data_IF_638558495951
#
_entry.id   IF_638558495951
#
_cell.length_a   1.000
_cell.length_b   1.000
_cell.length_c   1.000
_cell.angle_alpha   90.00
_cell.angle_beta   90.00
_cell.angle_gamma   90.00
#
_symmetry.space_group_name_H-M   'P 1'
#
loop_
_entity.id
_entity.type
_entity.pdbx_description
1 polymer ?
#
# COMPACT_ATOMS: atom_id res chain seq x y z
N UNK A 1 -29.97 -15.30 31.21
CA UNK A 1 -29.15 -13.80 31.41
C UNK A 1 -28.35 -13.79 30.25
N UNK A 2 -27.80 -12.86 29.45
CA UNK A 2 -26.65 -13.27 28.61
C UNK A 2 -25.27 -12.43 29.64
N UNK A 3 -24.39 -12.67 29.46
CA UNK A 3 -23.60 -12.33 30.72
C UNK A 3 -22.36 -11.90 29.41
N UNK A 4 -21.70 -10.42 29.46
CA UNK A 4 -20.35 -9.79 28.81
C UNK A 4 -19.30 -10.57 29.17
N UNK A 5 -18.51 -11.35 28.54
CA UNK A 5 -17.35 -11.32 29.14
C UNK A 5 -15.81 -10.53 28.81
N UNK A 6 -14.66 -10.98 29.15
CA UNK A 6 -13.90 -9.96 28.78
C UNK A 6 -13.14 -10.21 27.40
N UNK A 7 -13.67 -11.28 26.82
CA UNK A 7 -13.56 -11.73 25.62
C UNK A 7 -14.72 -10.80 24.43
N UNK A 8 -14.99 -10.13 25.11
CA UNK A 8 -16.33 -8.81 23.97
C UNK A 8 -15.30 -8.11 23.57
N UNK A 9 -15.67 -7.68 22.52
CA UNK A 9 -15.32 -7.24 21.08
C UNK A 9 -15.66 -5.46 21.19
N UNK A 10 -17.08 -5.30 21.58
CA UNK A 10 -17.45 -4.52 21.05
C UNK A 10 -18.10 -4.00 19.88
N UNK A 11 -17.94 -5.62 19.19
CA UNK A 11 -18.76 -5.78 17.43
C UNK A 11 -20.79 -5.15 17.33
N UNK A 12 -21.15 -5.16 18.54
CA UNK A 12 -22.77 -4.04 18.48
C UNK A 12 -23.45 -5.70 17.95
N UNK A 13 -23.00 -7.10 17.65
CA UNK A 13 -24.08 -7.94 17.22
C UNK A 13 -25.05 -8.27 17.98
N UNK A 14 -24.51 -8.54 19.34
CA UNK A 14 -25.39 -8.69 20.37
C UNK A 14 -26.79 -7.89 20.74
N UNK A 15 -26.94 -6.47 20.22
CA UNK A 15 -27.63 -5.44 20.42
C UNK A 15 -28.42 -5.74 19.22
N UNK A 16 -28.16 -5.80 18.04
CA UNK A 16 -28.98 -5.51 16.96
C UNK A 16 -29.82 -7.22 17.03
N UNK A 17 -28.91 -8.07 17.70
CA UNK A 17 -30.00 -9.55 17.81
C UNK A 17 -30.92 -9.55 19.30
N UNK A 18 -30.97 -8.26 20.01
CA UNK A 18 -31.78 -8.85 21.09
C UNK A 18 -32.98 -8.00 20.92
N UNK A 19 -33.98 -8.80 20.99
CA UNK A 19 -35.50 -8.86 20.00
C UNK A 19 -36.14 -7.64 21.46
N UNK A 20 -35.39 -7.69 22.48
CA UNK A 20 -36.27 -6.64 23.43
C UNK A 20 -35.44 -5.42 23.52
N UNK A 21 -34.60 -5.00 23.08
CA UNK A 21 -33.12 -4.15 22.96
C UNK A 21 -32.46 -3.78 25.11
N UNK A 22 -32.71 -4.83 25.22
CA UNK A 22 -32.38 -5.01 26.53
C UNK A 22 -30.40 -4.88 26.54
N UNK A 23 -30.18 -4.48 25.87
CA UNK A 23 -28.62 -4.34 25.49
C UNK A 23 -28.29 -2.91 24.87
N UNK A 24 -27.30 -2.56 24.97
CA UNK A 24 -26.45 -1.43 24.65
C UNK A 24 -25.27 -1.27 25.33
N UNK A 25 -24.48 -0.43 24.22
CA UNK A 25 -23.23 0.02 24.33
C UNK A 25 -23.13 1.36 24.31
N UNK A 26 -22.30 1.70 25.58
CA UNK A 26 -21.86 2.78 26.04
C UNK A 26 -20.42 3.01 25.81
N UNK A 27 -20.44 3.92 24.41
CA UNK A 27 -19.04 4.39 23.83
C UNK A 27 -18.48 5.33 24.33
N UNK A 28 -17.51 5.77 25.03
CA UNK A 28 -17.15 6.79 25.72
C UNK A 28 -16.21 7.69 24.47
N UNK A 29 -17.43 8.51 23.64
CA UNK A 29 -16.76 8.70 22.15
C UNK A 29 -15.80 10.17 22.76
N UNK A 30 -15.59 10.50 23.77
CA UNK A 30 -14.63 11.67 24.24
C UNK A 30 -13.36 10.44 24.63
N UNK A 31 -13.51 9.29 25.07
CA UNK A 31 -11.86 9.15 25.07
C UNK A 31 -11.20 8.48 23.89
N UNK A 32 -11.84 8.72 22.65
CA UNK A 32 -11.19 8.33 22.15
C UNK A 32 -10.64 8.57 20.46
N UNK A 33 -11.27 10.66 20.85
CA UNK A 33 -11.00 11.75 20.29
C UNK A 33 -9.49 11.94 19.82
N UNK A 34 -9.30 11.68 18.56
CA UNK A 34 -7.73 11.69 18.11
C UNK A 34 -7.97 13.51 17.71
N UNK A 35 -7.09 14.23 18.52
CA UNK A 35 -6.47 15.55 17.87
C UNK A 35 -5.95 15.19 16.31
N UNK A 36 -7.27 15.77 15.51
CA UNK A 36 -6.43 15.59 14.09
C UNK A 36 -5.52 16.81 13.91
N UNK A 37 -5.70 18.25 14.53
CA UNK A 37 -4.58 18.89 14.28
C UNK A 37 -3.21 19.03 14.50
N UNK A 38 -2.52 17.90 15.42
CA UNK A 38 -1.29 17.39 15.49
C UNK A 38 -0.55 16.74 14.27
N UNK A 39 -1.53 16.48 13.42
CA UNK A 39 -1.20 15.11 12.30
C UNK A 39 -1.23 16.10 11.43
N UNK A 40 -0.16 16.12 10.53
CA UNK A 40 0.58 17.10 9.84
C UNK A 40 1.44 16.28 8.68
N UNK A 41 1.74 16.52 7.44
CA UNK A 41 2.21 16.06 6.29
C UNK A 41 1.54 14.44 5.73
N UNK A 42 2.30 14.55 3.78
CA UNK A 42 1.44 13.46 3.53
C UNK A 42 2.99 12.43 3.57
N UNK A 43 2.97 10.67 3.68
CA UNK A 43 3.59 10.17 3.58
C UNK A 43 3.52 9.27 2.02
N UNK A 44 4.63 8.53 1.59
CA UNK A 44 4.69 7.66 0.87
C UNK A 44 5.29 7.06 1.29
N UNK A 45 4.61 5.67 1.08
CA UNK A 45 5.32 4.25 1.36
C UNK A 45 6.10 3.93 0.49
N UNK A 46 7.57 3.45 0.28
CA UNK A 46 8.22 3.41 -0.90
C UNK A 46 8.77 1.88 -0.47
N UNK A 47 8.23 1.01 -1.18
CA UNK A 47 8.38 -0.39 -1.42
C UNK A 47 9.79 -0.93 -1.87
N UNK A 48 10.31 -1.73 -1.32
CA UNK A 48 11.60 -2.09 -2.28
C UNK A 48 11.32 -3.79 -2.30
N UNK A 49 12.24 -4.16 -3.23
CA UNK A 49 12.51 -5.77 -3.56
C UNK A 49 14.08 -6.09 -2.35
N UNK A 50 14.00 -7.74 -2.63
CA UNK A 50 15.31 -8.30 -1.96
C UNK A 50 16.26 -7.15 -2.14
N UNK A 51 16.35 -6.80 -3.67
CA UNK A 51 17.68 -7.10 -3.86
C UNK A 51 17.86 -5.50 -3.88
N UNK A 52 16.61 -4.65 -2.92
CA UNK A 52 16.64 -2.98 -2.35
C UNK A 52 16.47 -2.20 -3.60
N UNK A 53 16.04 -2.39 -4.77
CA UNK A 53 15.34 -1.76 -6.04
C UNK A 53 13.76 -1.41 -5.61
N UNK A 54 14.14 0.29 -5.66
CA UNK A 54 12.87 0.63 -5.64
C UNK A 54 11.21 0.13 -6.57
N UNK A 55 10.64 0.00 -6.22
CA UNK A 55 9.19 -0.75 -6.76
C UNK A 55 9.19 0.39 -7.49
N UNK A 56 8.44 0.18 -9.04
CA UNK A 56 8.01 1.36 -9.69
C UNK A 56 7.05 2.27 -9.47
N UNK A 57 5.86 1.40 -8.55
CA UNK A 57 4.62 2.13 -7.83
C UNK A 57 4.70 2.86 -6.97
N UNK A 58 6.19 3.11 -6.07
CA UNK A 58 6.39 3.74 -5.14
C UNK A 58 6.50 5.28 -5.98
N UNK A 59 7.30 5.59 -7.06
CA UNK A 59 7.20 6.78 -7.90
C UNK A 59 6.21 7.24 -8.05
N UNK A 60 5.12 6.63 -8.44
CA UNK A 60 4.16 7.22 -8.86
C UNK A 60 3.29 7.26 -7.59
N UNK A 61 3.89 6.85 -6.61
CA UNK A 61 3.32 7.83 -5.34
C UNK A 61 3.59 9.03 -4.77
N UNK A 62 4.89 9.07 -4.99
CA UNK A 62 5.43 10.34 -5.23
C UNK A 62 5.24 11.34 -5.59
N UNK A 63 4.53 11.36 -6.98
CA UNK A 63 3.96 12.17 -7.97
C UNK A 63 3.03 12.52 -7.26
N UNK A 64 1.46 11.80 -6.97
CA UNK A 64 0.74 12.08 -6.55
C UNK A 64 0.74 12.50 -4.98
N UNK A 65 1.97 11.80 -4.28
CA UNK A 65 2.03 12.91 -3.09
C UNK A 65 2.37 13.86 -2.96
N UNK A 66 3.17 14.22 -3.94
CA UNK A 66 4.04 16.07 -4.27
C UNK A 66 2.34 16.37 -4.40
N UNK A 67 1.59 16.15 -5.29
CA UNK A 67 0.12 16.83 -5.39
C UNK A 67 -0.60 17.13 -4.38
N UNK A 68 -0.82 16.11 -3.46
CA UNK A 68 -1.78 16.20 -2.59
C UNK A 68 -1.37 17.15 -1.16
N UNK A 69 0.17 16.87 -1.12
CA UNK A 69 1.11 17.58 -0.48
C UNK A 69 1.19 19.42 -0.79
N UNK A 70 1.30 19.87 -2.01
CA UNK A 70 0.87 21.03 -2.51
C UNK A 70 -0.42 21.54 -1.99
N UNK A 71 -1.44 20.88 -2.55
CA UNK A 71 -2.72 21.23 -2.68
C UNK A 71 -3.14 21.21 -0.69
N UNK A 72 -2.12 20.71 -0.07
CA UNK A 72 -2.22 20.87 1.40
C UNK A 72 -1.44 21.62 2.08
N UNK A 73 -0.77 22.68 1.46
CA UNK A 73 0.69 22.94 1.62
C UNK A 73 1.38 22.76 3.19
N UNK A 74 1.65 21.27 2.97
CA UNK A 74 2.60 20.95 3.58
C UNK A 74 3.83 19.51 3.04
N UNK A 75 4.80 18.90 3.71
CA UNK A 75 5.56 18.18 3.19
C UNK A 75 5.23 16.70 2.49
N UNK A 76 5.59 16.73 1.80
CA UNK A 76 6.22 14.88 1.01
C UNK A 76 6.83 14.49 1.78
N UNK A 77 6.76 13.07 2.90
CA UNK A 77 8.05 12.21 3.10
C UNK A 77 7.48 10.92 2.56
N UNK A 78 9.03 10.51 2.08
CA UNK A 78 9.27 9.34 1.81
C UNK A 78 9.39 7.88 2.94
N UNK A 79 9.09 7.07 3.08
CA UNK A 79 9.58 6.19 4.03
C UNK A 79 9.75 4.95 3.15
N UNK A 80 11.24 4.78 3.76
CA UNK A 80 11.52 3.58 2.76
C UNK A 80 12.23 2.59 3.68
N UNK A 81 12.11 1.14 3.77
CA UNK A 81 12.80 0.37 4.75
C UNK A 81 13.88 -0.75 3.70
N UNK A 82 15.03 -0.54 4.24
CA UNK A 82 15.50 -1.79 3.22
C UNK A 82 16.83 -2.24 3.79
N UNK A 83 17.59 -3.52 3.09
CA UNK A 83 18.71 -4.39 3.65
C UNK A 83 20.29 -3.07 3.87
N UNK A 84 21.20 -3.24 4.92
CA UNK A 84 22.04 -2.82 5.08
C UNK A 84 22.72 -2.13 3.67
N UNK A 85 22.51 -2.79 2.91
CA UNK A 85 23.24 -2.61 1.63
C UNK A 85 22.89 -1.95 0.45
N UNK A 86 21.47 -1.49 0.89
CA UNK A 86 20.73 -0.78 0.28
C UNK A 86 21.70 0.76 -0.32
N UNK A 87 20.98 0.98 -1.37
CA UNK A 87 21.70 2.14 -2.05
C UNK A 87 21.30 3.46 -1.57
N UNK A 88 22.18 4.47 -1.56
CA UNK A 88 22.11 6.03 -1.03
C UNK A 88 21.91 6.43 -1.86
N UNK A 89 21.89 6.57 -3.10
CA UNK A 89 21.70 7.00 -4.83
C UNK A 89 19.78 6.84 -4.93
N UNK A 90 19.28 5.53 -4.24
CA UNK A 90 17.87 5.39 -4.21
C UNK A 90 17.41 6.28 -3.56
N UNK A 91 17.86 6.79 -1.98
CA UNK A 91 17.39 7.94 -1.26
C UNK A 91 17.36 9.47 -1.79
N UNK A 92 18.55 9.42 -2.84
CA UNK A 92 18.58 10.67 -3.76
C UNK A 92 17.41 11.26 -4.63
N UNK A 93 17.04 10.13 -5.13
CA UNK A 93 16.47 9.78 -6.23
C UNK A 93 14.55 10.48 -5.82
N UNK A 94 14.69 9.87 -4.50
CA UNK A 94 13.52 10.26 -3.77
C UNK A 94 13.24 11.37 -3.40
N UNK A 95 14.15 12.28 -3.39
CA UNK A 95 14.06 13.68 -3.08
C UNK A 95 14.24 14.14 -3.97
N UNK A 96 14.80 13.62 -5.20
CA UNK A 96 15.00 14.14 -6.75
C UNK A 96 12.93 13.76 -7.19
N UNK A 97 12.50 13.07 -7.06
CA UNK A 97 11.00 12.70 -7.26
C UNK A 97 10.14 13.16 -6.40
N UNK A 98 10.88 14.32 -5.96
CA UNK A 98 9.72 15.81 -4.98
C UNK A 98 9.72 14.98 -3.67
N UNK A 99 10.07 14.30 -2.80
CA UNK A 99 10.20 14.03 -1.48
C UNK A 99 11.04 15.43 -0.73
N UNK A 100 10.28 15.87 0.09
CA UNK A 100 10.93 16.60 1.31
C UNK A 100 11.89 16.34 2.44
N UNK A 101 10.99 15.03 2.89
CA UNK A 101 12.09 14.29 3.59
C UNK A 101 11.58 13.12 3.77
N UNK A 102 13.07 12.25 3.34
CA UNK A 102 13.30 10.80 3.30
C UNK A 102 13.46 10.24 4.78
N UNK A 103 12.60 9.56 5.00
CA UNK A 103 13.01 8.63 6.29
C UNK A 103 13.64 7.17 5.64
N UNK A 104 14.74 6.85 5.91
CA UNK A 104 15.07 5.91 5.61
C UNK A 104 15.76 4.85 6.57
N UNK A 105 14.91 3.78 7.08
CA UNK A 105 15.91 2.19 7.44
C UNK A 105 15.97 1.32 7.17
N UNK A 106 17.45 1.11 7.47
CA UNK A 106 18.47 0.66 7.49
C UNK A 106 18.51 -0.70 7.95
N UNK A 107 18.39 -1.82 7.91
CA UNK A 107 18.02 -2.84 8.95
C UNK A 107 17.91 -4.23 8.14
N UNK A 108 18.47 -5.33 8.60
CA UNK A 108 18.67 -6.53 7.73
C UNK A 108 17.36 -7.35 7.76
N UNK A 109 16.27 -6.98 9.19
CA UNK A 109 15.06 -7.20 9.46
C UNK A 109 14.33 -7.02 7.91
N UNK A 110 14.71 -5.48 7.59
CA UNK A 110 13.71 -5.42 5.95
C UNK A 110 14.08 -5.92 4.59
N UNK A 111 15.24 -6.83 5.24
CA UNK A 111 15.74 -7.39 3.67
C UNK A 111 14.24 -7.98 3.04
N UNK A 112 13.60 -8.88 3.50
CA UNK A 112 12.48 -9.32 3.10
C UNK A 112 11.56 -8.41 3.46
N UNK A 113 10.47 -8.78 2.14
CA UNK A 113 9.23 -7.88 2.82
C UNK A 113 7.83 -8.70 3.97
N UNK A 114 8.71 -8.79 5.12
CA UNK A 114 7.79 -8.85 6.58
C UNK A 114 6.92 -7.91 6.98
N UNK A 115 5.47 -8.14 6.24
CA UNK A 115 4.62 -7.26 6.35
C UNK A 115 4.50 -6.91 8.56
N UNK A 116 4.80 -7.47 9.20
CA UNK A 116 4.88 -7.98 10.38
C UNK A 116 5.96 -6.80 11.24
N UNK A 117 7.12 -6.82 10.34
CA UNK A 117 8.14 -5.89 11.31
C UNK A 117 7.96 -4.78 10.29
N UNK A 118 7.89 -4.56 8.94
CA UNK A 118 7.39 -3.04 8.52
C UNK A 118 6.54 -2.43 9.19
N UNK A 119 5.16 -3.13 9.88
CA UNK A 119 4.12 -2.74 10.14
C UNK A 119 4.32 -2.20 11.71
N UNK A 120 5.27 -2.44 12.44
CA UNK A 120 6.11 -2.25 13.60
C UNK A 120 6.71 -0.99 13.54
N UNK A 121 8.09 -0.86 12.31
CA UNK A 121 8.42 0.44 12.05
C UNK A 121 7.36 1.27 11.75
N UNK A 122 6.30 1.34 10.88
CA UNK A 122 5.96 2.11 10.78
C UNK A 122 4.63 2.93 11.61
N UNK A 123 3.89 2.10 12.65
CA UNK A 123 3.01 2.43 13.76
C UNK A 123 3.63 3.38 15.08
N UNK A 124 5.82 2.92 14.81
CA UNK A 124 6.26 3.78 15.77
C UNK A 124 6.66 5.11 15.23
N UNK A 125 6.74 5.05 14.06
CA UNK A 125 7.07 6.36 13.74
C UNK A 125 5.57 7.44 13.61
N UNK A 126 4.38 7.10 13.18
CA UNK A 126 3.08 7.32 13.38
C UNK A 126 2.92 7.70 14.73
N UNK A 127 3.21 7.02 15.56
CA UNK A 127 2.73 7.62 16.89
C UNK A 127 3.78 8.95 17.43
N UNK A 128 5.36 8.71 16.53
CA UNK A 128 6.14 10.19 17.08
C UNK A 128 6.11 11.13 15.96
N UNK A 129 5.68 10.92 14.85
CA UNK A 129 5.66 11.95 13.70
C UNK A 129 4.38 12.45 13.26
N UNK A 130 3.03 11.50 13.70
CA UNK A 130 1.86 11.82 13.20
C UNK A 130 1.44 12.54 11.54
N UNK A 131 1.86 11.82 10.91
CA UNK A 131 1.13 11.66 9.53
C UNK A 131 -0.13 12.24 9.29
N UNK A 132 -0.18 12.81 8.13
CA UNK A 132 -2.03 13.29 7.74
C UNK A 132 -2.39 11.89 7.23
N UNK A 133 -1.60 11.87 6.32
CA UNK A 133 -2.28 10.70 5.30
C UNK A 133 -0.69 9.50 4.86
N UNK A 134 -1.22 8.38 4.76
CA UNK A 134 -0.52 7.24 3.72
C UNK A 134 -0.54 6.75 2.87
N UNK A 135 0.05 7.09 1.90
CA UNK A 135 -0.05 6.40 0.44
C UNK A 135 0.87 4.76 0.21
N UNK A 136 0.13 4.00 -0.06
CA UNK A 136 0.76 2.61 -0.02
C UNK A 136 0.56 2.27 -1.76
N UNK A 137 1.32 1.22 -2.46
CA UNK A 137 1.35 0.69 -3.62
C UNK A 137 0.29 -0.38 -3.50
N UNK A 138 -0.40 -0.77 -4.00
CA UNK A 138 -1.50 -1.74 -4.17
C UNK A 138 -1.12 -3.12 -4.38
N UNK A 139 0.19 -3.35 -4.62
CA UNK A 139 0.92 -4.75 -4.85
C UNK A 139 0.88 -5.41 -3.66
N UNK A 140 1.26 -6.84 -3.69
CA UNK A 140 0.83 -7.96 -3.21
C UNK A 140 1.05 -7.65 -1.45
N UNK A 141 2.12 -6.75 -1.61
CA UNK A 141 2.80 -6.77 -0.05
C UNK A 141 2.13 -5.94 0.60
N UNK A 142 2.00 -4.53 -0.30
CA UNK A 142 1.22 -3.29 0.20
C UNK A 142 -0.08 -3.92 0.71
N UNK A 143 -0.80 -4.52 0.36
CA UNK A 143 -2.32 -5.15 0.44
C UNK A 143 -2.27 -6.13 1.88
N UNK A 144 -1.05 -6.85 1.77
CA UNK A 144 -0.73 -7.25 3.17
C UNK A 144 -0.73 -6.19 4.46
N UNK A 145 0.16 -5.98 3.96
CA UNK A 145 1.35 -4.33 4.90
C UNK A 145 -0.25 -3.11 5.52
N UNK A 146 -0.75 -2.52 4.37
CA UNK A 146 -1.53 -1.45 4.98
C UNK A 146 -2.51 -1.81 5.52
N UNK A 147 -3.29 -3.08 5.90
CA UNK A 147 -4.47 -3.66 6.75
C UNK A 147 -3.98 -3.55 8.09
N UNK A 148 -2.79 -4.12 8.14
CA UNK A 148 -1.90 -4.57 9.23
C UNK A 148 -1.70 -3.64 10.06
N UNK A 149 -1.35 -2.10 9.89
CA UNK A 149 -1.04 -0.71 10.22
C UNK A 149 -2.31 -0.28 10.56
N UNK A 150 -3.39 -0.29 9.70
CA UNK A 150 -4.22 0.13 9.55
C UNK A 150 -4.96 -0.19 11.04
N UNK A 151 -5.15 -1.09 11.45
CA UNK A 151 -5.74 -2.00 12.61
C UNK A 151 -5.02 -1.70 14.31
N UNK A 152 -4.23 -1.41 13.69
CA UNK A 152 -2.51 -1.48 14.67
C UNK A 152 -3.27 0.39 15.29
N UNK A 153 -3.11 1.22 13.90
CA UNK A 153 -3.87 2.33 14.25
C UNK A 153 -5.09 2.93 14.71
N UNK A 154 -5.89 2.17 14.27
CA UNK A 154 -8.10 2.04 14.63
C UNK A 154 -7.74 3.16 13.81
N UNK A 155 -7.48 3.15 12.42
CA UNK A 155 -7.84 4.02 11.36
C UNK A 155 -8.43 3.75 10.67
N UNK A 156 -8.95 4.55 9.42
CA UNK A 156 -9.50 3.71 8.24
C UNK A 156 -8.67 3.33 6.62
N UNK A 157 -8.80 2.43 6.06
CA UNK A 157 -8.17 2.24 4.95
C UNK A 157 -8.68 1.98 3.87
N UNK A 158 -8.70 2.56 2.76
CA UNK A 158 -9.47 2.11 1.13
C UNK A 158 -8.52 1.79 0.41
N UNK A 159 -8.68 0.40 0.06
CA UNK A 159 -8.14 -0.32 -0.73
C UNK A 159 -8.24 0.01 -2.15
N UNK A 160 -7.13 -0.02 -3.21
CA UNK A 160 -7.33 0.11 -4.46
C UNK A 160 -7.72 1.00 -5.33
N UNK A 161 -7.56 2.30 -4.94
CA UNK A 161 -7.53 4.00 -5.33
C UNK A 161 -7.06 3.84 -6.66
N UNK A 162 -7.82 4.40 -7.48
CA UNK A 162 -7.74 5.29 -8.64
C UNK A 162 -7.56 6.32 -9.17
N UNK A 163 -8.17 7.30 -8.04
CA UNK A 163 -8.22 8.32 -8.40
C UNK A 163 -8.20 9.24 -6.24
N UNK A 164 -7.35 9.89 -6.07
CA UNK A 164 -7.30 10.52 -5.02
C UNK A 164 -6.90 12.27 -5.07
N UNK A 165 -7.75 12.73 -4.56
CA UNK A 165 -8.09 14.56 -4.11
C UNK A 165 -7.61 15.04 -2.89
N UNK A 166 -7.32 15.72 -2.68
CA UNK A 166 -7.42 16.78 -1.26
C UNK A 166 -8.35 18.04 -0.93
N UNK A 167 -9.25 17.88 -0.05
CA UNK A 167 -10.28 18.42 0.08
C UNK A 167 -9.43 19.88 0.68
N UNK A 168 -9.37 20.83 -0.09
CA UNK A 168 -8.50 21.91 0.71
C UNK A 168 -8.99 22.55 1.97
N UNK A 169 -10.42 22.57 1.79
CA UNK A 169 -11.09 23.07 3.27
C UNK A 169 -11.45 22.55 4.44
N UNK A 170 -11.12 20.71 4.25
CA UNK A 170 -11.47 20.23 5.38
C UNK A 170 -10.26 19.19 5.51
N UNK A 171 -9.42 19.38 4.63
CA UNK A 171 -7.91 18.48 5.08
C UNK A 171 -8.27 17.10 4.95
N UNK A 172 -9.47 16.79 4.07
CA UNK A 172 -9.96 15.50 4.28
C UNK A 172 -9.52 14.57 2.61
N UNK A 173 -8.56 13.45 2.21
CA UNK A 173 -8.25 12.81 1.21
C UNK A 173 -9.60 11.94 0.81
N UNK A 174 -10.20 12.50 -0.53
CA UNK A 174 -11.10 11.64 -0.74
C UNK A 174 -10.31 10.89 -1.57
N UNK A 175 -10.74 9.15 -1.34
CA UNK A 175 -10.08 8.34 -2.29
C UNK A 175 -11.13 7.50 -3.08
N UNK A 176 -10.69 8.07 -4.03
CA UNK A 176 -11.83 6.71 -4.88
C UNK A 176 -11.29 5.77 -5.70
N UNK A 177 -12.69 4.55 -5.63
CA UNK A 177 -11.96 3.53 -6.15
C UNK A 177 -13.46 2.64 -7.03
N UNK A 178 -12.86 1.71 -7.74
CA UNK A 178 -14.23 1.39 -8.50
C UNK A 178 -14.38 0.22 -7.64
N UNK A 179 -16.02 -0.04 -7.39
CA UNK A 179 -16.84 -0.76 -6.97
C UNK A 179 -17.66 -1.61 -7.69
N UNK A 180 -18.24 -2.83 -7.27
CA UNK A 180 -19.13 -3.73 -7.66
C UNK A 180 -18.51 -4.33 -9.28
N UNK A 181 -17.63 -4.83 -9.52
CA UNK A 181 -17.13 -4.94 -10.74
C UNK A 181 -16.86 -3.98 -11.56
N UNK A 182 -17.06 -2.64 -11.09
CA UNK A 182 -16.33 -1.51 -11.81
C UNK A 182 -17.39 -0.59 -12.48
N UNK A 183 -18.84 -0.92 -12.43
CA UNK A 183 -19.47 -0.46 -12.67
C UNK A 183 -20.16 1.39 -11.74
N UNK A 184 -19.70 1.00 -10.77
CA UNK A 184 -19.40 2.03 -9.78
C UNK A 184 -18.21 3.07 -8.92
N UNK A 185 -18.18 4.03 -9.01
CA UNK A 185 -16.95 4.73 -8.50
C UNK A 185 -17.46 5.11 -6.70
N UNK A 186 -17.26 4.85 -5.97
CA UNK A 186 -16.82 4.90 -4.48
C UNK A 186 -15.85 5.80 -4.40
N UNK A 187 -16.23 7.39 -3.70
CA UNK A 187 -15.47 7.51 -3.09
C UNK A 187 -15.70 8.34 -1.71
N UNK A 188 -14.42 7.67 -0.96
CA UNK A 188 -14.72 7.38 0.76
C UNK A 188 -13.71 8.53 1.27
N UNK A 189 -14.02 8.51 2.86
CA UNK A 189 -13.45 10.07 3.17
C UNK A 189 -13.38 9.37 4.70
N UNK A 190 -11.80 9.35 5.56
CA UNK A 190 -11.59 9.37 6.95
C UNK A 190 -11.67 10.59 7.64
N UNK A 191 -12.99 10.99 8.34
CA UNK A 191 -12.98 12.02 8.79
C UNK A 191 -12.67 12.62 10.24
N UNK A 192 -12.66 11.27 11.19
CA UNK A 192 -12.15 11.16 12.60
C UNK A 192 -11.16 10.14 13.04
N UNK A 193 -10.57 9.91 12.03
CA UNK A 193 -9.13 9.56 12.22
C UNK A 193 -8.33 9.78 11.98
N UNK A 194 -6.72 9.49 12.22
CA UNK A 194 -5.85 9.85 11.57
C UNK A 194 -4.41 8.78 11.93
N UNK A 195 -3.75 8.14 10.66
CA UNK A 195 -3.79 8.73 9.45
C UNK A 195 -4.91 8.40 8.87
N UNK A 196 -5.01 9.22 7.60
CA UNK A 196 -5.71 8.65 6.26
C UNK A 196 -5.08 7.77 5.40
N UNK A 197 -5.55 6.70 5.45
CA UNK A 197 -4.78 5.65 4.57
C UNK A 197 -5.37 4.88 3.36
N UNK A 198 -4.46 5.02 2.12
CA UNK A 198 -5.07 4.21 0.51
C UNK A 198 -3.69 3.60 0.43
N UNK A 199 -4.56 2.28 -0.40
CA UNK A 199 -3.27 1.69 -1.34
C UNK A 199 -3.61 1.79 -2.66
N UNK A 200 -2.76 2.47 -2.94
CA UNK A 200 -3.18 2.77 -5.21
C UNK A 200 -2.75 1.83 -6.02
N UNK A 201 -3.35 1.31 -7.13
CA UNK A 201 -3.42 0.46 -7.85
C UNK A 201 -2.39 1.29 -8.47
N UNK A 202 -1.25 -0.18 -9.08
CA UNK A 202 0.10 0.31 -9.51
C UNK A 202 -0.02 0.92 -11.22
N UNK A 203 0.53 1.48 -11.70
CA UNK A 203 0.10 2.01 -13.23
C UNK A 203 -1.06 3.08 -13.67
N UNK A 204 -1.49 3.83 -12.19
CA UNK A 204 -2.30 4.44 -12.06
C UNK A 204 -2.60 5.89 -12.30
N UNK A 205 -1.16 6.70 -11.75
CA UNK A 205 -0.53 7.44 -11.70
C UNK A 205 0.88 7.77 -12.16
N UNK A 206 1.23 9.18 -12.84
CA UNK A 206 2.37 8.79 -13.58
C UNK A 206 3.40 9.28 -12.46
N UNK A 207 4.57 8.52 -12.38
CA UNK A 207 5.87 8.73 -12.05
C UNK A 207 6.00 10.42 -12.33
N UNK A 208 7.25 10.97 -11.29
CA UNK A 208 7.53 12.34 -11.50
C UNK A 208 8.45 12.52 -12.62
N UNK A 209 8.89 13.71 -12.91
CA UNK A 209 10.23 14.09 -13.78
C UNK A 209 11.16 13.89 -12.14
N UNK A 210 12.39 13.80 -12.56
CA UNK A 210 13.29 13.45 -11.43
C UNK A 210 14.05 15.20 -11.72
N UNK A 211 13.72 16.29 -10.52
CA UNK A 211 14.35 17.47 -10.57
C UNK A 211 15.78 17.35 -9.75
N UNK A 212 16.71 16.89 -10.18
CA UNK A 212 17.97 17.05 -9.52
C UNK A 212 18.54 18.33 -9.23
N UNK A 213 17.83 19.54 -9.00
CA UNK A 213 17.96 21.05 -8.27
C UNK A 213 17.56 20.51 -7.13
N UNK A 214 16.42 19.88 -6.93
CA UNK A 214 15.82 19.75 -5.49
C UNK A 214 16.89 19.31 -4.22
N UNK A 215 16.18 19.75 -3.21
CA UNK A 215 16.67 19.71 -1.97
C UNK A 215 16.06 19.22 -1.11
N UNK A 216 16.18 17.89 -0.31
CA UNK A 216 15.48 17.77 0.79
C UNK A 216 16.23 17.29 2.06
N UNK A 217 15.66 16.91 3.04
CA UNK A 217 16.57 16.23 4.31
C UNK A 217 16.37 14.48 3.97
N UNK A 218 17.82 14.25 4.04
CA UNK A 218 17.39 12.21 4.57
C UNK A 218 17.81 11.71 5.55
N UNK A 219 16.85 11.50 6.37
CA UNK A 219 16.75 11.05 8.21
C UNK A 219 16.97 9.72 8.08
N UNK A 220 17.97 9.24 8.73
CA UNK A 220 18.00 7.66 9.48
C UNK A 220 17.44 7.60 10.57
N UNK A 221 16.74 6.67 10.55
CA UNK A 221 15.69 5.98 11.74
C UNK A 221 16.08 4.60 11.82
N UNK A 222 15.69 4.28 12.90
CA UNK A 222 16.16 2.77 13.35
C UNK A 222 14.95 1.86 13.43
N UNK A 223 14.70 0.66 13.48
CA UNK A 223 14.03 -0.45 13.40
C UNK A 223 14.00 -0.96 15.32
N UNK A 224 13.22 -1.18 16.15
CA UNK A 224 12.76 -0.73 17.41
C UNK A 224 13.75 -2.70 17.44
N UNK A 225 14.23 -2.48 18.45
CA UNK A 225 15.20 -3.61 18.67
C UNK A 225 14.15 -5.13 19.10
N UNK A 226 12.63 -5.29 19.72
CA UNK A 226 11.96 -6.14 19.61
C UNK A 226 11.01 -6.25 18.75
N UNK A 227 11.49 -5.91 17.41
CA UNK A 227 10.45 -6.16 16.06
C UNK A 227 10.98 -7.50 15.47
N UNK A 228 10.27 -7.95 15.88
CA UNK A 228 10.88 -9.69 15.11
C UNK A 228 9.81 -9.80 14.09
N UNK A 229 10.09 -10.93 13.08
CA UNK A 229 9.79 -11.47 11.86
C UNK A 229 9.00 -13.07 12.82
N UNK A 230 7.72 -13.34 12.68
CA UNK A 230 7.34 -14.15 13.05
C UNK A 230 7.02 -15.76 11.96
N UNK A 231 7.69 -15.20 10.91
CA UNK A 231 7.76 -16.04 10.29
C UNK A 231 9.34 -16.26 9.53
N UNK A 232 9.24 -17.01 8.65
CA UNK A 232 11.07 -16.95 8.13
C UNK A 232 10.68 -17.54 6.51
N UNK A 233 10.82 -16.57 5.36
CA UNK A 233 10.22 -16.37 4.24
C UNK A 233 11.38 -17.33 3.55
N UNK A 234 11.33 -18.16 3.03
CA UNK A 234 12.52 -19.00 2.47
C UNK A 234 12.12 -18.79 0.68
N UNK A 235 12.93 -18.44 -0.07
CA UNK A 235 12.92 -18.71 -1.31
C UNK A 235 13.38 -19.24 -2.04
N UNK A 236 12.83 -20.22 -2.81
CA UNK A 236 13.38 -21.46 -3.43
C UNK A 236 14.64 -21.12 -4.84
N UNK A 237 15.82 -21.31 -4.83
CA UNK A 237 16.71 -20.98 -5.65
C UNK A 237 16.13 -21.46 -7.12
N UNK A 238 15.68 -22.10 -7.26
CA UNK A 238 15.33 -22.82 -8.81
C UNK A 238 14.00 -22.01 -9.23
N UNK A 239 13.12 -21.85 -8.39
CA UNK A 239 12.03 -21.57 -9.34
C UNK A 239 11.93 -20.14 -10.11
N UNK A 240 13.10 -19.01 -9.96
CA UNK A 240 12.69 -17.94 -10.66
C UNK A 240 13.95 -18.22 -11.64
N UNK A 241 13.40 -18.95 -12.83
CA UNK A 241 13.78 -19.19 -14.14
C UNK A 241 13.34 -17.43 -14.68
N UNK A 242 14.84 -16.90 -15.44
CA UNK A 242 14.37 -15.48 -16.25
C UNK A 242 12.64 -15.44 -16.95
N UNK A 243 11.62 -16.00 -16.51
CA UNK A 243 10.35 -15.72 -16.69
C UNK A 243 10.56 -13.69 -16.76
N UNK A 244 10.17 -13.31 -18.16
CA UNK A 244 9.29 -11.77 -18.08
C UNK A 244 8.21 -11.65 -17.63
N UNK A 245 8.42 -10.68 -16.61
CA UNK A 245 6.98 -10.35 -15.55
C UNK A 245 5.91 -10.07 -16.50
N UNK A 246 4.92 -10.34 -16.85
CA UNK A 246 3.79 -10.00 -17.64
C UNK A 246 3.37 -8.42 -17.36
N UNK A 247 3.77 -7.86 -16.39
CA UNK A 247 3.67 -6.75 -15.91
C UNK A 247 4.29 -5.86 -16.83
N UNK A 248 5.58 -6.03 -17.01
CA UNK A 248 6.54 -5.40 -17.78
C UNK A 248 6.56 -5.29 -19.18
N UNK A 249 5.45 -6.14 -19.93
CA UNK A 249 5.35 -6.33 -21.41
C UNK A 249 4.55 -5.21 -22.38
N UNK A 250 5.21 -4.45 -22.97
CA UNK A 250 4.90 -3.73 -23.74
C UNK A 250 3.43 -3.85 -24.52
N UNK A 251 3.69 -4.84 -25.23
CA UNK A 251 2.53 -5.88 -25.38
C UNK A 251 2.40 -7.50 -24.96
N UNK A 252 1.07 -7.24 -24.84
CA UNK A 252 0.58 -8.87 -23.88
C UNK A 252 -0.79 -9.51 -25.18
N UNK A 253 -0.43 -10.59 -25.11
CA UNK A 253 -1.41 -11.48 -25.71
C UNK A 253 -1.78 -12.37 -24.51
N UNK A 254 -3.57 -12.25 -24.19
CA UNK A 254 -3.78 -12.93 -23.07
C UNK A 254 -4.55 -14.05 -23.21
N UNK A 255 -4.69 -15.43 -22.59
CA UNK A 255 -5.47 -16.46 -23.28
C UNK A 255 -6.46 -16.79 -21.87
N UNK A 256 -7.45 -16.95 -22.16
CA UNK A 256 -8.87 -17.36 -21.68
C UNK A 256 -8.94 -18.31 -21.64
N UNK A 257 -10.02 -19.22 -20.99
CA UNK A 257 -10.62 -20.25 -21.09
C UNK A 257 -11.55 -20.13 -22.23
N UNK A 258 -11.50 -19.43 -23.25
CA UNK A 258 -12.27 -19.65 -24.50
C UNK A 258 -12.10 -19.83 -25.30
N UNK A 259 -10.47 -20.40 -25.33
CA UNK A 259 -9.51 -21.11 -26.28
C UNK A 259 -9.66 -22.71 -26.20
N UNK A 260 -10.54 -23.39 -25.55
CA UNK A 260 -11.21 -24.30 -25.60
C UNK A 260 -10.36 -25.81 -25.05
N UNK A 261 -9.05 -25.22 -25.50
CA UNK A 261 -8.06 -26.90 -24.84
C UNK A 261 -6.73 -26.23 -24.66
N UNK A 262 -5.51 -27.10 -24.31
CA UNK A 262 -4.54 -26.69 -24.05
C UNK A 262 -3.45 -26.77 -25.76
N UNK A 263 -4.25 -27.65 -26.59
CA UNK A 263 -3.86 -27.58 -28.00
C UNK A 263 -3.72 -26.28 -28.82
N UNK A 264 -4.72 -25.20 -28.53
CA UNK A 264 -4.61 -24.65 -29.02
C UNK A 264 -3.95 -22.77 -28.99
N UNK A 265 -3.36 -23.72 -27.43
CA UNK A 265 -1.61 -22.16 -27.42
C UNK A 265 -0.53 -22.38 -28.71
N UNK A 266 -0.52 -23.27 -29.16
CA UNK A 266 0.41 -23.31 -30.22
C UNK A 266 0.05 -22.03 -31.28
N UNK A 267 -1.31 -21.85 -31.39
CA UNK A 267 -1.81 -20.76 -32.44
C UNK A 267 -1.66 -19.44 -31.64
N UNK A 268 -1.94 -19.36 -30.48
CA UNK A 268 -1.81 -18.62 -29.44
C UNK A 268 -0.25 -17.52 -29.30
N UNK A 269 0.85 -18.72 -29.11
CA UNK A 269 2.41 -18.32 -29.29
C UNK A 269 2.68 -17.79 -30.56
N UNK A 270 2.28 -18.34 -31.77
CA UNK A 270 2.27 -17.95 -33.13
C UNK A 270 1.72 -16.71 -33.21
N UNK A 271 0.36 -16.11 -32.71
CA UNK A 271 0.07 -14.77 -32.55
C UNK A 271 1.13 -13.83 -31.92
N UNK A 272 1.17 -14.23 -30.41
CA UNK A 272 2.07 -13.61 -29.58
C UNK A 272 3.86 -13.22 -30.16
N UNK A 273 4.27 -14.61 -30.83
CA UNK A 273 5.64 -14.14 -32.09
C UNK A 273 5.43 -13.03 -32.90
N UNK A 274 4.40 -13.05 -33.75
CA UNK A 274 3.79 -12.08 -35.00
C UNK A 274 3.65 -10.95 -34.14
N UNK A 275 3.36 -10.46 -33.17
CA UNK A 275 3.30 -8.96 -32.78
C UNK A 275 4.16 -8.79 -32.34
N UNK A 276 5.11 -9.32 -31.77
CA UNK A 276 6.16 -9.00 -30.83
C UNK A 276 5.86 -8.84 -29.48
N UNK A 277 4.85 -9.73 -29.15
CA UNK A 277 4.47 -9.70 -27.40
C UNK A 277 4.25 -10.98 -26.83
N UNK A 278 4.37 -10.58 -25.55
CA UNK A 278 4.38 -11.44 -24.89
C UNK A 278 3.19 -12.13 -24.03
N UNK A 279 2.99 -13.71 -23.63
CA UNK A 279 2.35 -14.43 -23.62
C UNK A 279 1.32 -14.61 -22.44
N UNK A 280 0.35 -14.38 -21.79
CA UNK A 280 0.18 -14.28 -20.83
C UNK A 280 -1.31 -15.28 -20.72
N UNK A 281 -1.61 -15.84 -19.60
CA UNK A 281 -2.97 -15.97 -19.51
C UNK A 281 -3.79 -15.69 -18.29
N UNK A 282 -5.45 -15.69 -18.33
CA UNK A 282 -6.02 -15.74 -17.10
C UNK A 282 -5.89 -16.96 -15.97
N UNK A 283 -6.43 -16.61 -14.54
CA UNK A 283 -6.38 -17.97 -13.62
C UNK A 283 -6.77 -19.21 -14.11
N UNK A 284 -8.22 -19.16 -14.66
CA UNK A 284 -8.87 -20.53 -15.00
C UNK A 284 -8.06 -21.15 -16.02
N UNK A 285 -7.14 -20.49 -16.81
CA UNK A 285 -6.04 -21.67 -17.82
C UNK A 285 -4.74 -21.82 -16.63
N UNK A 286 -4.35 -21.20 -16.08
CA UNK A 286 -3.28 -21.74 -15.22
C UNK A 286 -3.87 -22.57 -14.29
N UNK A 287 -5.21 -22.63 -13.41
CA UNK A 287 -5.68 -23.88 -12.71
C UNK A 287 -6.19 -24.93 -13.72
N UNK A 288 -6.32 -25.01 -14.63
CA UNK A 288 -6.32 -25.81 -15.28
C UNK A 288 -5.21 -26.90 -16.23
N UNK A 289 -4.23 -26.32 -15.37
CA UNK A 289 -2.58 -27.62 -16.15
C UNK A 289 -2.79 -27.14 -17.31
N UNK A 290 -2.83 -25.80 -18.07
CA UNK A 290 -2.80 -25.42 -19.48
C UNK A 290 -1.39 -24.95 -20.15
#
# INVERSE_FOLDING_TARGET
CARVTDGCILCGGCVDACPVNAISIERDEAAGAVDLDAYRDIWAFVQTDEHNAVAPVAYELMGKGRELADARGCRLVALIGMSPEGSLRDLEHLVCAGADEVLACRDERLRQNDAEVYARLICDLVAERKPEAILYGATAFGRELAPGVAVRLQTGLTADCTVLSMDTETGLLQQTRPAFGGNLMATIVCPNHRPQMATVRPGIFKAPDFDYDRSGTITQISLADDAKARVEISIPAEEWGQQASIADAERLVVVGRGIGSKKNLTLMRRLAEALGAELGCTRPVVEAGW
#
